data_IF_375311471118
#
_entry.id   IF_375311471118
#
_cell.length_a   1.000
_cell.length_b   1.000
_cell.length_c   1.000
_cell.angle_alpha   90.00
_cell.angle_beta   90.00
_cell.angle_gamma   90.00
#
_symmetry.space_group_name_H-M   'P 1'
#
loop_
_entity.id
_entity.type
_entity.pdbx_description
1 polymer ?
#
# COMPACT_ATOMS: atom_id res chain seq x y z
N UNK A 1 -61.73 49.32 8.06
CA UNK A 1 -60.52 48.27 7.17
C UNK A 1 -58.54 48.63 6.56
N UNK A 2 -58.41 47.69 7.68
CA UNK A 2 -57.15 47.61 7.97
C UNK A 2 -56.52 46.79 6.57
N UNK A 3 -55.48 47.35 6.43
CA UNK A 3 -54.48 46.76 5.34
C UNK A 3 -53.38 45.99 5.76
N UNK A 4 -53.15 44.40 5.71
CA UNK A 4 -52.35 43.73 6.47
C UNK A 4 -50.87 43.84 5.37
N UNK A 5 -50.05 44.28 6.21
CA UNK A 5 -48.84 44.38 4.81
C UNK A 5 -48.38 42.32 4.42
N UNK A 6 -47.28 42.19 3.73
CA UNK A 6 -47.30 40.65 3.60
C UNK A 6 -46.27 40.77 4.11
N UNK A 7 -46.13 39.38 4.74
CA UNK A 7 -45.02 38.33 5.35
C UNK A 7 -43.93 38.07 4.69
N UNK A 8 -42.46 38.71 4.26
CA UNK A 8 -41.66 38.41 3.92
C UNK A 8 -41.07 36.54 4.61
N UNK A 9 -40.94 35.62 3.93
CA UNK A 9 -40.47 34.60 4.32
C UNK A 9 -38.90 34.41 4.50
N UNK A 10 -38.14 34.69 5.26
CA UNK A 10 -36.41 34.39 5.80
C UNK A 10 -35.90 33.25 4.92
N UNK A 11 -35.30 33.65 3.51
CA UNK A 11 -34.69 32.71 3.05
C UNK A 11 -33.52 32.46 3.90
N UNK A 12 -32.98 30.66 3.81
CA UNK A 12 -32.40 30.73 4.40
C UNK A 12 -31.08 30.98 3.27
N UNK A 13 -29.88 31.58 4.01
CA UNK A 13 -28.48 32.00 3.15
C UNK A 13 -27.86 31.25 2.47
N UNK A 14 -27.76 29.88 3.75
CA UNK A 14 -27.10 28.27 3.06
C UNK A 14 -27.29 28.05 1.83
N UNK A 15 -29.18 27.84 1.89
CA UNK A 15 -29.48 27.54 0.93
C UNK A 15 -29.54 28.16 -0.41
N UNK A 16 -29.42 29.43 -0.24
CA UNK A 16 -29.33 30.19 -1.74
C UNK A 16 -27.80 30.37 -2.38
N UNK A 17 -26.53 30.32 -1.03
CA UNK A 17 -25.67 30.22 -2.03
C UNK A 17 -25.37 28.71 -2.71
N UNK A 18 -25.60 27.79 -2.02
CA UNK A 18 -26.07 26.45 -2.24
C UNK A 18 -26.63 26.60 -3.71
N UNK A 19 -28.18 26.63 -3.81
CA UNK A 19 -28.62 27.15 -5.06
C UNK A 19 -28.06 27.42 -6.22
N UNK A 20 -26.98 28.70 -5.94
CA UNK A 20 -26.59 29.41 -7.13
C UNK A 20 -24.74 28.80 -7.01
N UNK A 21 -24.42 28.55 -6.67
CA UNK A 21 -23.40 27.15 -7.07
C UNK A 21 -23.62 25.59 -7.95
N UNK A 22 -24.70 25.34 -7.35
CA UNK A 22 -25.54 24.16 -7.95
C UNK A 22 -25.53 24.25 -9.41
N UNK A 23 -26.14 25.68 -9.60
CA UNK A 23 -26.80 26.34 -10.73
C UNK A 23 -25.76 26.26 -11.69
N UNK A 24 -25.00 27.67 -11.14
CA UNK A 24 -22.97 27.58 -11.62
C UNK A 24 -22.28 26.56 -11.89
N UNK A 25 -22.46 24.97 -11.39
CA UNK A 25 -22.30 23.88 -11.42
C UNK A 25 -22.26 23.57 -12.90
N UNK A 26 -23.82 23.39 -12.94
CA UNK A 26 -24.42 22.62 -13.88
C UNK A 26 -24.58 23.10 -15.17
N UNK A 27 -24.53 24.85 -15.02
CA UNK A 27 -23.90 25.43 -16.69
C UNK A 27 -22.72 24.89 -16.71
N UNK A 28 -21.51 25.13 -15.72
CA UNK A 28 -20.13 24.75 -16.03
C UNK A 28 -19.69 23.54 -17.35
N UNK A 29 -20.45 22.37 -16.37
CA UNK A 29 -20.41 20.51 -17.18
C UNK A 29 -21.56 20.06 -17.91
N UNK A 30 -22.47 21.25 -17.88
CA UNK A 30 -23.80 21.01 -19.42
C UNK A 30 -24.29 22.54 -20.39
N UNK A 31 -23.48 23.42 -20.57
CA UNK A 31 -23.99 23.97 -21.02
C UNK A 31 -24.82 23.76 -22.72
N UNK A 32 -26.13 24.03 -22.35
CA UNK A 32 -27.28 23.74 -23.51
C UNK A 32 -26.68 24.31 -24.66
N UNK A 33 -25.75 24.53 -25.64
CA UNK A 33 -24.85 24.65 -26.51
C UNK A 33 -23.20 24.64 -26.94
N UNK A 34 -22.41 23.80 -27.18
CA UNK A 34 -21.38 23.37 -27.86
C UNK A 34 -20.34 24.23 -27.31
N UNK A 35 -19.20 23.78 -26.92
CA UNK A 35 -18.17 24.69 -25.86
C UNK A 35 -17.32 25.76 -27.16
N UNK A 36 -17.35 26.66 -26.30
CA UNK A 36 -16.70 27.92 -27.33
C UNK A 36 -15.48 28.67 -26.78
N UNK A 37 -15.72 28.19 -24.89
CA UNK A 37 -14.47 29.27 -24.23
C UNK A 37 -14.74 29.32 -22.85
N UNK A 38 -13.36 28.05 -22.99
CA UNK A 38 -13.24 27.47 -21.87
C UNK A 38 -12.46 28.45 -20.26
N UNK A 39 -12.40 29.80 -20.93
CA UNK A 39 -12.16 30.56 -19.94
C UNK A 39 -13.07 31.03 -18.91
N UNK A 40 -14.74 31.00 -19.73
CA UNK A 40 -15.57 31.58 -18.91
C UNK A 40 -15.91 30.56 -18.01
N UNK A 41 -16.05 28.95 -18.40
CA UNK A 41 -15.76 28.06 -17.59
C UNK A 41 -15.02 28.13 -15.96
N UNK A 42 -13.64 28.42 -16.44
CA UNK A 42 -12.55 28.70 -15.29
C UNK A 42 -13.21 29.87 -14.42
N UNK A 43 -13.51 30.72 -15.19
CA UNK A 43 -13.69 32.13 -14.40
C UNK A 43 -15.38 31.75 -13.63
N UNK A 44 -16.24 30.90 -13.92
CA UNK A 44 -17.47 30.36 -13.07
C UNK A 44 -17.18 29.52 -12.52
N UNK A 45 -15.94 28.88 -12.56
CA UNK A 45 -15.80 27.63 -11.63
C UNK A 45 -15.03 28.57 -10.14
N UNK A 46 -13.87 29.34 -10.48
CA UNK A 46 -13.39 30.11 -9.44
C UNK A 46 -14.59 31.22 -8.72
N UNK A 47 -15.67 31.58 -9.27
CA UNK A 47 -16.58 32.21 -8.81
C UNK A 47 -17.41 30.96 -8.22
N UNK A 48 -17.60 30.05 -7.98
CA UNK A 48 -18.22 29.15 -7.39
C UNK A 48 -17.29 28.29 -6.41
N UNK A 49 -16.19 28.64 -5.99
CA UNK A 49 -15.12 28.54 -5.26
C UNK A 49 -15.18 29.74 -4.57
N UNK A 50 -15.27 30.42 -4.76
CA UNK A 50 -14.78 32.03 -4.25
C UNK A 50 -16.10 32.07 -3.11
N UNK A 51 -17.32 31.47 -3.66
CA UNK A 51 -18.38 31.19 -2.64
C UNK A 51 -18.83 30.55 -1.55
N UNK A 52 -18.23 29.27 -2.02
CA UNK A 52 -18.04 28.12 -0.98
C UNK A 52 -17.09 28.95 0.56
N UNK A 53 -16.05 29.42 0.11
CA UNK A 53 -14.79 29.90 0.57
C UNK A 53 -15.40 31.05 1.54
N UNK A 54 -16.24 31.97 0.90
CA UNK A 54 -17.09 33.00 2.22
C UNK A 54 -18.31 32.13 2.70
N UNK A 55 -18.83 31.32 2.19
CA UNK A 55 -20.00 30.56 3.26
C UNK A 55 -19.56 29.83 4.41
N UNK A 56 -18.34 28.92 4.17
CA UNK A 56 -17.52 28.16 4.90
C UNK A 56 -16.79 29.30 5.88
N UNK A 57 -16.06 30.76 5.49
CA UNK A 57 -15.89 31.74 6.29
C UNK A 57 -17.35 31.90 7.22
N UNK A 58 -18.42 31.99 6.58
CA UNK A 58 -19.32 32.55 7.75
C UNK A 58 -20.10 31.95 8.61
N UNK A 59 -19.86 30.50 8.25
CA UNK A 59 -20.36 29.52 9.23
C UNK A 59 -19.48 28.68 10.09
N UNK A 60 -19.75 29.20 11.56
CA UNK A 60 -18.99 28.86 12.60
C UNK A 60 -19.62 26.74 12.27
N UNK A 61 -18.33 25.86 12.84
CA UNK A 61 -18.72 24.60 12.43
C UNK A 61 -19.83 24.18 13.01
N UNK A 62 -20.55 24.58 13.83
CA UNK A 62 -21.37 23.71 15.06
C UNK A 62 -22.49 23.13 14.21
N UNK A 63 -22.93 24.37 13.17
CA UNK A 63 -24.38 24.71 12.00
C UNK A 63 -24.50 24.08 10.53
N UNK A 64 -22.89 23.47 10.16
CA UNK A 64 -23.21 22.63 8.92
C UNK A 64 -23.85 21.38 8.90
N UNK A 65 -24.00 20.65 10.23
CA UNK A 65 -24.32 19.11 10.48
C UNK A 65 -26.00 19.35 10.47
N UNK A 66 -26.93 20.54 10.94
CA UNK A 66 -27.70 20.53 10.98
C UNK A 66 -28.73 21.08 9.84
N UNK A 67 -27.85 21.76 8.70
CA UNK A 67 -28.58 22.16 7.61
C UNK A 67 -28.21 20.89 6.63
N UNK A 68 -27.84 20.06 6.72
CA UNK A 68 -27.45 19.16 5.75
C UNK A 68 -28.27 17.62 6.50
N UNK A 69 -29.06 17.63 7.16
CA UNK A 69 -30.19 16.88 7.53
C UNK A 69 -31.44 17.07 7.09
N UNK A 70 -31.57 18.14 6.56
CA UNK A 70 -32.93 18.75 6.30
C UNK A 70 -33.81 18.55 4.44
N UNK A 71 -32.93 18.00 3.57
CA UNK A 71 -33.31 18.06 2.23
C UNK A 71 -33.02 16.85 1.52
N UNK A 72 -31.98 15.61 2.41
CA UNK A 72 -32.82 14.44 1.63
C UNK A 72 -32.03 14.28 0.40
N UNK A 73 -31.07 15.31 -0.52
CA UNK A 73 -30.34 15.13 -1.81
C UNK A 73 -29.39 14.62 -1.68
N UNK A 74 -29.26 13.40 -2.18
CA UNK A 74 -27.61 12.55 -2.88
C UNK A 74 -27.17 13.85 -3.51
N UNK A 75 -25.97 14.48 -2.53
CA UNK A 75 -25.08 15.58 -2.85
C UNK A 75 -23.48 14.86 -3.27
N UNK A 76 -23.25 13.74 -3.56
CA UNK A 76 -21.80 12.64 -3.91
C UNK A 76 -21.29 13.05 -4.81
N UNK A 77 -21.59 14.03 -6.06
CA UNK A 77 -20.92 14.43 -7.54
C UNK A 77 -20.19 15.59 -7.15
N UNK A 78 -20.97 17.07 -6.73
CA UNK A 78 -20.49 17.98 -7.07
C UNK A 78 -18.81 17.74 -5.99
N UNK A 79 -19.18 17.47 -4.93
CA UNK A 79 -18.27 17.67 -4.05
C UNK A 79 -16.63 17.12 -4.64
N UNK A 80 -17.08 16.19 -5.41
CA UNK A 80 -15.80 15.36 -5.69
C UNK A 80 -15.56 16.30 -6.84
N UNK A 81 -15.90 16.58 -7.55
CA UNK A 81 -15.26 17.38 -8.51
C UNK A 81 -14.80 19.24 -8.21
N UNK A 82 -15.17 19.62 -7.14
CA UNK A 82 -14.99 20.74 -6.41
C UNK A 82 -13.22 20.23 -5.63
N UNK A 83 -13.21 18.89 -5.19
CA UNK A 83 -11.81 18.73 -4.35
C UNK A 83 -10.87 18.06 -5.48
N UNK A 84 -11.16 17.48 -6.62
CA UNK A 84 -10.63 17.39 -7.27
C UNK A 84 -9.96 18.90 -8.53
N UNK A 85 -11.09 20.02 -8.26
CA UNK A 85 -10.32 21.29 -9.14
C UNK A 85 -9.58 21.64 -7.78
N UNK A 86 -9.25 21.77 -6.72
CA UNK A 86 -8.48 22.28 -5.59
C UNK A 86 -7.11 22.08 -5.84
N UNK A 87 -6.82 20.29 -6.04
CA UNK A 87 -5.48 19.80 -6.09
C UNK A 87 -5.73 19.11 -7.30
N UNK A 88 -5.14 19.09 -8.51
CA UNK A 88 -4.94 18.46 -9.50
C UNK A 88 -3.86 17.20 -9.47
N UNK A 89 -4.66 16.18 -9.69
CA UNK A 89 -3.32 15.26 -9.87
C UNK A 89 -2.48 15.37 -10.46
N UNK A 90 -1.49 14.80 -10.43
CA UNK A 90 -0.02 14.52 -11.31
C UNK A 90 -0.34 14.02 -12.74
N UNK A 91 0.31 14.82 -13.99
CA UNK A 91 0.18 14.68 -14.83
C UNK A 91 0.35 13.37 -15.70
N UNK A 92 0.89 12.16 -14.98
CA UNK A 92 1.53 11.36 -15.02
C UNK A 92 1.59 10.03 -13.60
N UNK A 93 1.53 8.83 -13.63
CA UNK A 93 0.01 8.73 -15.01
C UNK A 93 -1.29 9.32 -14.74
N UNK A 94 -2.07 8.89 -15.99
CA UNK A 94 -3.40 9.28 -16.24
C UNK A 94 -4.17 7.83 -15.67
N UNK A 95 -5.36 7.86 -15.31
CA UNK A 95 -6.08 6.76 -14.57
C UNK A 95 -6.63 5.86 -16.30
N UNK A 96 -6.43 4.53 -16.50
CA UNK A 96 -6.33 3.59 -17.34
C UNK A 96 -5.36 3.74 -18.29
N UNK A 97 -4.43 4.49 -17.91
CA UNK A 97 -3.65 4.50 -19.11
C UNK A 97 -2.91 3.00 -19.29
N UNK A 98 -2.45 2.66 -20.30
CA UNK A 98 -1.80 1.16 -20.64
C UNK A 98 0.12 1.73 -20.52
N UNK A 99 0.76 1.16 -19.79
CA UNK A 99 2.00 1.06 -19.94
C UNK A 99 2.90 0.29 -20.81
N UNK A 100 2.17 -1.08 -20.46
CA UNK A 100 2.51 -2.37 -21.35
C UNK A 100 1.54 -2.96 -22.20
N UNK A 101 1.56 -4.02 -23.11
CA UNK A 101 0.30 -4.78 -23.70
C UNK A 101 -0.66 -5.22 -22.20
N UNK A 102 0.30 -5.82 -21.85
CA UNK A 102 -0.11 -6.26 -20.43
C UNK A 102 -0.68 -5.66 -18.70
N UNK A 103 -0.26 -4.46 -19.12
CA UNK A 103 0.33 -3.52 -17.67
C UNK A 103 -0.41 -2.24 -18.04
N UNK A 104 -1.79 -1.89 -17.00
CA UNK A 104 -1.74 -0.32 -17.12
C UNK A 104 -2.28 0.25 -15.24
N UNK A 105 -1.86 1.56 -15.25
CA UNK A 105 -2.27 2.25 -14.05
C UNK A 105 -3.76 2.37 -14.28
N UNK A 106 -4.04 2.26 -13.02
CA UNK A 106 -5.62 2.05 -12.15
C UNK A 106 -6.00 3.55 -11.59
N UNK A 107 -5.08 3.96 -10.52
CA UNK A 107 -5.59 5.19 -10.26
C UNK A 107 -4.70 5.11 -9.11
N UNK A 108 -4.72 6.41 -8.09
CA UNK A 108 -3.82 6.95 -7.13
C UNK A 108 -4.22 6.43 -5.65
N UNK A 109 -3.41 5.53 -4.94
CA UNK A 109 -3.66 4.93 -3.58
C UNK A 109 -3.72 6.29 -3.04
N UNK A 110 -2.39 6.64 -2.81
CA UNK A 110 -1.60 7.93 -2.16
C UNK A 110 -1.57 9.70 -2.89
N UNK A 111 -2.08 10.27 -2.30
CA UNK A 111 -1.83 11.79 -2.23
C UNK A 111 -2.55 12.92 -1.87
N UNK A 112 -2.66 14.01 -1.85
CA UNK A 112 -3.50 15.24 -1.81
C UNK A 112 -4.40 15.38 -3.00
N UNK A 113 -4.74 14.56 -3.35
CA UNK A 113 -5.80 14.43 -4.56
C UNK A 113 -6.73 13.08 -4.18
N UNK A 114 -8.08 13.96 -5.14
CA UNK A 114 -9.04 12.45 -5.11
C UNK A 114 -8.62 11.36 -6.06
N UNK A 115 -9.00 10.24 -5.65
CA UNK A 115 -10.11 9.73 -4.27
C UNK A 115 -9.56 10.21 -3.36
N UNK A 116 -8.73 9.70 -2.67
CA UNK A 116 -8.51 9.18 -1.49
C UNK A 116 -7.68 10.69 -0.71
N UNK A 117 -7.33 11.96 -1.51
CA UNK A 117 -7.04 13.30 -0.88
C UNK A 117 -6.28 12.55 0.70
N UNK A 118 -5.11 11.98 0.99
CA UNK A 118 -4.62 11.43 1.93
C UNK A 118 -3.87 12.96 2.70
N UNK A 119 -3.87 13.66 2.23
CA UNK A 119 -3.24 14.96 3.10
C UNK A 119 -4.57 15.56 4.03
N UNK A 120 -5.68 16.10 3.50
CA UNK A 120 -6.39 17.19 4.18
C UNK A 120 -7.10 15.39 4.81
N UNK A 121 -7.07 14.33 4.77
CA UNK A 121 -7.71 13.01 5.79
C UNK A 121 -6.66 12.90 6.85
N UNK A 122 -5.63 12.78 6.34
CA UNK A 122 -4.58 11.72 7.32
C UNK A 122 -3.48 12.82 7.63
N UNK A 123 -2.80 13.80 6.87
CA UNK A 123 -1.73 14.70 7.33
C UNK A 123 -0.64 14.04 6.01
N UNK A 124 -1.27 13.28 5.22
CA UNK A 124 -0.54 12.17 4.62
C UNK A 124 -0.26 13.01 2.97
N UNK A 125 0.95 13.83 2.75
CA UNK A 125 1.27 14.48 1.34
C UNK A 125 2.23 13.57 0.36
N UNK A 126 2.85 12.57 1.16
CA UNK A 126 3.33 11.67 -0.05
C UNK A 126 3.82 10.37 1.29
N UNK A 127 3.59 9.26 0.57
CA UNK A 127 4.45 7.97 1.19
C UNK A 127 4.76 6.80 0.20
N UNK A 128 5.92 5.68 0.80
CA UNK A 128 5.89 4.53 -0.27
C UNK A 128 5.91 3.19 0.16
N UNK A 129 6.31 2.31 -0.60
CA UNK A 129 6.06 0.96 0.12
C UNK A 129 4.41 0.37 -0.54
N UNK A 130 3.60 0.22 0.57
CA UNK A 130 1.91 -0.05 0.59
C UNK A 130 2.19 -0.98 0.66
N UNK A 131 2.87 -1.85 0.99
CA UNK A 131 2.65 -3.67 1.28
C UNK A 131 1.38 -4.06 2.03
N UNK A 132 0.96 -4.97 1.23
CA UNK A 132 -0.83 -5.41 1.04
C UNK A 132 -1.04 -6.35 2.05
N UNK A 133 -2.12 -6.50 2.79
CA UNK A 133 -2.30 -7.99 3.24
C UNK A 133 -3.82 -7.97 3.50
N UNK A 134 -4.67 -9.53 3.21
CA UNK A 134 -5.72 -9.77 4.17
C UNK A 134 -6.03 -9.61 5.70
N UNK A 135 -6.31 -9.15 6.07
CA UNK A 135 -6.32 -9.10 7.52
C UNK A 135 -6.94 -10.51 8.20
N UNK A 136 -7.27 -10.91 7.41
CA UNK A 136 -7.94 -12.39 7.97
C UNK A 136 -9.49 -12.10 9.11
N UNK A 137 -9.73 -11.50 9.32
CA UNK A 137 -10.69 -11.17 9.92
C UNK A 137 -12.22 -11.37 8.99
N UNK A 138 -13.04 -12.29 9.66
CA UNK A 138 -14.27 -12.29 9.19
C UNK A 138 -15.37 -10.81 9.29
N UNK A 139 -16.15 -10.76 8.34
CA UNK A 139 -17.33 -9.39 8.59
C UNK A 139 -18.39 -10.06 9.57
N UNK A 140 -18.52 -9.28 10.66
CA UNK A 140 -19.47 -9.67 11.38
C UNK A 140 -21.18 -8.62 11.25
N UNK A 141 -21.91 -9.53 10.11
CA UNK A 141 -22.82 -8.56 9.94
C UNK A 141 -24.15 -7.88 10.66
N UNK A 142 -23.66 -8.28 11.94
CA UNK A 142 -24.61 -7.31 12.83
C UNK A 142 -23.75 -6.36 13.49
N UNK A 143 -22.54 -5.91 13.27
CA UNK A 143 -21.75 -4.22 12.95
C UNK A 143 -22.28 -3.65 12.00
N UNK A 144 -22.08 -2.23 12.21
CA UNK A 144 -22.39 -1.42 10.60
C UNK A 144 -21.49 -1.38 10.09
N UNK A 145 -20.25 -1.90 10.45
CA UNK A 145 -19.06 -1.77 9.69
C UNK A 145 -18.40 -2.88 9.21
N UNK A 146 -17.41 -2.83 7.73
CA UNK A 146 -17.31 -4.34 7.42
C UNK A 146 -15.87 -4.58 7.95
N UNK A 147 -15.64 -5.54 8.85
CA UNK A 147 -14.22 -5.69 9.37
C UNK A 147 -13.20 -6.70 8.84
N UNK A 148 -13.85 -7.16 7.77
CA UNK A 148 -13.26 -7.45 6.62
C UNK A 148 -12.53 -6.75 5.84
N UNK A 149 -10.77 -6.22 5.92
CA UNK A 149 -10.24 -5.51 5.24
C UNK A 149 -8.78 -5.81 4.51
N UNK A 150 -8.38 -5.47 3.51
CA UNK A 150 -7.37 -4.95 3.41
C UNK A 150 -6.10 -3.90 4.19
N UNK A 151 -5.00 -4.70 4.76
CA UNK A 151 -4.42 -3.62 5.66
C UNK A 151 -3.58 -3.19 4.71
N UNK A 152 -2.94 -1.98 4.56
CA UNK A 152 -1.73 -1.82 3.51
C UNK A 152 -0.98 -0.61 4.53
N UNK A 153 -0.08 -1.56 4.74
CA UNK A 153 1.74 -0.49 5.49
C UNK A 153 2.54 0.14 4.29
N UNK A 154 3.08 1.34 4.98
CA UNK A 154 3.60 2.61 4.07
C UNK A 154 4.98 2.97 5.23
N UNK A 155 6.34 3.24 4.28
CA UNK A 155 7.52 3.13 4.88
C UNK A 155 7.47 4.94 5.16
N UNK A 156 8.25 5.68 5.03
CA UNK A 156 8.46 7.08 5.13
C UNK A 156 7.66 7.92 4.30
N UNK A 157 7.29 8.55 5.03
CA UNK A 157 5.87 9.35 5.24
C UNK A 157 6.05 10.98 5.15
N UNK A 158 5.47 11.67 4.55
CA UNK A 158 5.81 13.15 4.56
C UNK A 158 4.27 13.46 4.88
N UNK A 159 4.47 14.82 5.73
CA UNK A 159 3.26 15.74 5.40
C UNK A 159 3.34 17.18 4.68
N UNK A 160 4.55 17.39 3.54
CA UNK A 160 5.11 18.43 3.26
C UNK A 160 5.21 17.76 1.90
N UNK A 161 5.33 18.83 0.42
CA UNK A 161 6.04 18.57 -0.82
C UNK A 161 7.44 17.74 -0.51
N UNK A 162 8.16 17.61 -1.45
CA UNK A 162 9.36 17.36 -1.64
C UNK A 162 10.17 16.53 -0.55
N UNK A 163 9.41 15.30 0.14
CA UNK A 163 9.47 15.00 1.02
C UNK A 163 9.85 15.87 2.00
N UNK A 164 8.73 16.72 2.83
CA UNK A 164 9.47 17.79 3.95
C UNK A 164 7.87 17.90 4.76
N UNK A 165 8.35 18.71 6.04
CA UNK A 165 7.40 18.44 7.06
C UNK A 165 7.38 17.28 7.88
N UNK A 166 6.37 16.60 8.52
CA UNK A 166 6.41 15.64 9.90
C UNK A 166 7.31 14.51 8.90
N UNK A 167 8.16 14.16 9.33
CA UNK A 167 8.46 13.00 9.25
C UNK A 167 7.43 11.74 9.18
N UNK A 168 7.00 10.71 9.51
CA UNK A 168 6.16 9.39 10.29
C UNK A 168 7.38 8.73 9.28
N UNK A 169 7.82 7.31 10.16
CA UNK A 169 8.89 6.61 9.74
C UNK A 169 8.36 5.44 8.96
N UNK A 170 6.70 5.27 9.05
CA UNK A 170 5.37 4.24 8.44
C UNK A 170 4.29 4.74 9.06
N UNK A 171 3.32 4.46 8.33
CA UNK A 171 1.90 4.63 8.52
C UNK A 171 0.84 2.71 8.09
N UNK A 172 0.06 3.23 8.48
CA UNK A 172 -1.56 2.03 7.56
C UNK A 172 -2.25 2.75 7.03
N UNK A 173 -2.92 1.99 5.91
CA UNK A 173 -3.99 1.95 5.76
C UNK A 173 -4.78 1.17 6.08
N UNK A 174 -6.28 1.07 5.77
CA UNK A 174 -7.07 0.00 5.56
C UNK A 174 -8.43 0.33 4.21
N UNK A 175 -9.03 -0.76 4.30
CA UNK A 175 -9.88 -0.57 2.98
C UNK A 175 -10.69 -1.75 3.27
N UNK A 176 -11.77 -1.66 3.06
CA UNK A 176 -12.80 -2.91 2.51
C UNK A 176 -13.23 -2.65 1.29
N UNK A 177 -12.78 -1.84 0.56
CA UNK A 177 -12.53 -1.63 -1.05
C UNK A 177 -12.62 -3.15 -1.96
N UNK A 178 -13.07 -4.12 -2.54
CA UNK A 178 -13.19 -5.03 -3.08
C UNK A 178 -13.08 -4.25 -4.42
N UNK A 179 -13.69 -3.93 -5.49
CA UNK A 179 -13.61 -3.52 -6.52
C UNK A 179 -12.37 -2.30 -6.97
N UNK A 180 -11.33 -3.33 -7.01
CA UNK A 180 -9.59 -2.70 -7.41
C UNK A 180 -9.60 -2.12 -8.93
N UNK A 181 -10.95 -2.11 -9.52
CA UNK A 181 -11.03 -1.56 -11.14
C UNK A 181 -11.28 -0.25 -11.68
N UNK A 182 -11.86 0.30 -10.25
CA UNK A 182 -11.69 1.92 -10.13
C UNK A 182 -11.13 2.76 -9.35
N UNK A 183 -10.20 2.26 -8.37
CA UNK A 183 -8.87 2.67 -7.37
C UNK A 183 -9.52 1.48 -6.12
N UNK A 184 -8.85 2.22 -5.37
CA UNK A 184 -8.87 2.26 -3.98
C UNK A 184 -9.07 3.08 -3.04
N UNK A 185 -10.72 2.53 -2.18
CA UNK A 185 -11.06 3.33 -1.41
C UNK A 185 -10.45 3.10 0.14
N UNK A 186 -9.44 4.39 0.77
CA UNK A 186 -9.58 4.45 2.26
C UNK A 186 -10.78 4.82 2.89
N UNK A 187 -11.62 4.30 3.37
CA UNK A 187 -12.37 5.12 4.53
C UNK A 187 -12.23 5.74 5.74
N UNK A 188 -12.80 6.77 6.08
CA UNK A 188 -12.62 7.97 7.14
C UNK A 188 -11.61 6.78 7.96
N UNK A 189 -10.86 8.01 8.65
CA UNK A 189 -10.23 7.76 9.91
C UNK A 189 -11.27 7.98 10.73
N UNK A 190 -11.02 6.76 11.94
CA UNK A 190 -11.99 6.90 13.41
C UNK A 190 -11.16 7.03 14.66
N UNK A 191 -11.49 8.36 15.02
CA UNK A 191 -10.49 9.26 15.87
C UNK A 191 -11.00 9.09 17.37
N UNK A 192 -10.71 8.48 18.24
CA UNK A 192 -11.07 8.52 19.99
C UNK A 192 -12.29 8.16 19.42
N UNK A 193 -12.47 7.14 19.22
CA UNK A 193 -14.08 6.64 19.36
C UNK A 193 -14.04 4.75 19.94
N UNK A 194 -13.03 4.10 19.71
CA UNK A 194 -12.55 3.05 20.03
C UNK A 194 -12.62 2.12 18.91
N UNK A 195 -12.64 2.65 17.44
CA UNK A 195 -12.87 1.60 16.47
C UNK A 195 -11.60 1.66 15.97
N UNK A 196 -11.30 0.41 15.88
CA UNK A 196 -10.10 0.07 14.93
C UNK A 196 -10.35 -0.18 13.61
N UNK A 197 -11.34 0.13 13.16
CA UNK A 197 -11.50 -0.51 11.38
C UNK A 197 -11.54 0.48 10.77
N UNK A 198 -11.49 1.93 11.56
CA UNK A 198 -11.32 3.59 10.25
C UNK A 198 -9.84 3.00 9.56
N UNK A 199 -9.94 4.09 8.91
CA UNK A 199 -8.83 3.69 7.46
C UNK A 199 -7.34 3.99 7.79
N UNK A 200 -7.23 4.61 8.87
CA UNK A 200 -5.72 4.63 9.39
C UNK A 200 -5.38 4.69 11.16
N UNK A 201 -4.92 4.12 11.80
CA UNK A 201 -4.73 4.81 12.70
C UNK A 201 -4.03 5.99 13.29
N UNK A 202 -4.74 6.84 13.82
CA UNK A 202 -4.62 8.53 13.99
C UNK A 202 -3.89 8.85 15.21
N UNK A 203 -3.43 9.80 15.54
CA UNK A 203 -2.77 10.83 16.65
C UNK A 203 -3.72 12.18 16.64
N UNK A 204 -4.81 12.81 15.78
CA UNK A 204 -5.39 13.99 15.42
C UNK A 204 -6.00 13.41 14.74
N UNK A 205 -7.81 14.06 14.81
CA UNK A 205 -9.06 13.55 13.89
C UNK A 205 -8.37 13.72 12.54
N UNK A 206 -7.37 14.28 11.72
CA UNK A 206 -6.72 14.22 10.29
C UNK A 206 -5.65 14.29 10.59
N UNK A 207 -4.54 12.94 11.49
CA UNK A 207 -3.40 12.96 11.24
C UNK A 207 -3.04 11.19 11.70
N UNK A 208 -2.25 10.85 10.58
CA UNK A 208 -1.72 9.39 10.44
C UNK A 208 -0.52 9.03 11.64
N UNK A 209 -0.77 8.46 12.25
CA UNK A 209 0.10 7.73 13.62
C UNK A 209 0.34 6.58 12.95
N UNK A 210 2.05 6.78 13.54
CA UNK A 210 3.32 6.08 13.10
C UNK A 210 2.81 4.52 14.08
N UNK A 211 2.69 3.49 13.00
CA UNK A 211 2.38 1.78 13.77
C UNK A 211 3.99 1.32 14.34
N UNK A 212 5.20 1.51 13.77
CA UNK A 212 6.57 0.85 14.58
C UNK A 212 6.78 1.87 14.92
N UNK A 213 7.16 2.44 16.32
CA UNK A 213 7.27 3.27 17.29
C UNK A 213 9.48 3.19 17.45
N UNK A 214 9.99 3.79 17.22
CA UNK A 214 11.28 4.18 17.96
C UNK A 214 10.83 3.83 19.47
N UNK A 215 10.55 4.66 20.18
CA UNK A 215 10.18 4.62 21.36
C UNK A 215 9.43 3.53 22.45
N UNK A 216 8.83 2.74 21.10
CA UNK A 216 8.34 1.17 21.53
C UNK A 216 9.91 0.00 21.35
N UNK A 217 10.83 0.46 20.90
CA UNK A 217 11.64 -0.62 20.24
C UNK A 217 12.32 -1.16 21.36
N UNK A 218 12.76 -2.69 21.56
CA UNK A 218 13.32 -3.31 22.65
C UNK A 218 14.76 -2.78 23.20
N UNK A 219 14.69 -2.84 24.17
CA UNK A 219 16.09 -2.25 25.01
C UNK A 219 17.29 -2.52 24.11
N UNK A 220 18.21 -1.71 23.59
CA UNK A 220 19.27 -1.84 23.17
C UNK A 220 19.41 -1.73 21.54
N UNK A 221 18.34 -2.24 20.96
CA UNK A 221 18.17 -1.89 19.48
C UNK A 221 17.85 -0.22 18.59
N UNK A 222 18.91 -0.23 17.98
CA UNK A 222 18.98 1.13 17.02
C UNK A 222 17.68 1.54 16.75
N UNK A 223 16.92 2.78 16.28
CA UNK A 223 16.15 2.98 15.67
C UNK A 223 16.43 3.20 14.49
N UNK A 224 17.66 3.53 14.19
CA UNK A 224 18.28 4.07 12.56
C UNK A 224 17.54 5.40 12.33
N UNK A 225 17.53 5.40 11.01
CA UNK A 225 17.62 6.76 10.33
C UNK A 225 15.70 6.46 9.98
N UNK A 226 15.24 5.58 10.02
CA UNK A 226 13.82 5.17 9.65
C UNK A 226 13.70 3.46 10.05
N UNK A 227 12.34 3.44 10.19
CA UNK A 227 11.73 1.94 10.05
C UNK A 227 10.69 1.56 8.95
N UNK A 228 11.31 0.87 8.31
CA UNK A 228 10.47 0.89 7.19
C UNK A 228 9.55 -0.68 6.89
N UNK A 229 8.42 -0.65 6.94
CA UNK A 229 7.88 -2.53 6.74
C UNK A 229 8.01 -2.62 5.45
N UNK A 230 7.75 -4.15 5.33
CA UNK A 230 8.75 -5.10 3.96
C UNK A 230 7.55 -6.12 3.95
N UNK A 231 7.00 -6.38 4.72
CA UNK A 231 5.44 -7.24 4.43
C UNK A 231 4.76 -7.55 5.57
N UNK A 232 3.41 -7.54 5.74
CA UNK A 232 2.56 -8.42 6.05
C UNK A 232 1.53 -9.47 6.15
N UNK A 233 1.14 -10.18 6.78
CA UNK A 233 0.25 -11.49 6.29
C UNK A 233 -0.63 -11.15 8.01
N UNK A 234 -1.76 -11.98 7.62
CA UNK A 234 -2.58 -12.52 8.95
C UNK A 234 -2.09 -14.27 9.17
N UNK A 235 -2.23 -14.43 10.22
CA UNK A 235 -2.41 -15.77 10.47
C UNK A 235 -3.81 -15.60 11.62
N UNK A 236 -4.47 -17.05 11.39
CA UNK A 236 -5.39 -17.43 12.75
C UNK A 236 -4.58 -17.80 13.61
N UNK A 237 -5.58 -16.80 14.87
CA UNK A 237 -5.07 -16.96 16.46
C UNK A 237 -6.60 -17.26 16.99
N UNK A 238 -6.69 -18.40 17.40
CA UNK A 238 -8.19 -18.53 18.40
C UNK A 238 -7.88 -17.80 19.87
N UNK A 239 -8.76 -16.96 19.89
CA UNK A 239 -8.89 -16.41 21.53
C UNK A 239 -8.29 -14.96 21.89
N UNK A 240 -8.03 -14.45 20.31
CA UNK A 240 -7.62 -13.10 19.96
C UNK A 240 -9.14 -12.38 19.75
N UNK A 241 -9.42 -11.82 20.00
CA UNK A 241 -10.59 -10.47 20.34
C UNK A 241 -11.40 -11.03 18.35
N UNK A 242 -10.45 -11.17 17.19
CA UNK A 242 -11.04 -11.05 16.18
C UNK A 242 -10.74 -12.44 15.62
N UNK A 243 -9.87 -13.41 16.57
CA UNK A 243 -9.49 -14.80 15.77
C UNK A 243 -8.64 -14.56 14.54
N UNK A 244 -7.85 -13.63 14.62
CA UNK A 244 -6.41 -13.87 13.88
C UNK A 244 -5.29 -12.49 14.56
N UNK A 245 -4.61 -12.00 14.15
CA UNK A 245 -3.43 -11.63 14.15
C UNK A 245 -2.42 -11.54 13.22
N UNK A 246 -2.53 -9.78 13.62
CA UNK A 246 -1.90 -8.93 12.39
C UNK A 246 -0.16 -9.12 12.12
N UNK A 247 0.82 -9.85 11.32
CA UNK A 247 2.33 -9.79 11.68
C UNK A 247 2.67 -8.77 10.73
N UNK A 248 4.13 -8.14 10.90
CA UNK A 248 4.48 -6.96 9.79
C UNK A 248 6.25 -7.33 10.29
N UNK A 249 6.63 -7.56 9.23
CA UNK A 249 7.88 -7.36 9.27
C UNK A 249 8.43 -6.19 8.76
N UNK A 250 9.58 -5.39 9.35
CA UNK A 250 10.31 -4.49 8.58
C UNK A 250 11.79 -4.23 8.78
N UNK A 251 12.28 -3.46 8.49
CA UNK A 251 13.68 -3.37 8.78
C UNK A 251 13.90 -1.86 8.81
N UNK A 252 14.87 -1.85 9.96
CA UNK A 252 14.90 -0.39 10.77
C UNK A 252 16.86 -0.43 9.59
N UNK A 253 16.39 0.98 8.89
CA UNK A 253 17.80 1.68 8.24
C UNK A 253 18.85 2.09 8.89
N UNK A 254 19.55 2.10 8.62
CA UNK A 254 21.45 2.19 9.53
C UNK A 254 21.57 4.21 8.89
N UNK A 255 21.76 3.96 8.02
CA UNK A 255 22.28 4.91 6.87
C UNK A 255 22.14 4.69 5.23
N UNK A 256 21.05 5.71 4.41
CA UNK A 256 21.03 5.70 3.35
C UNK A 256 22.47 6.09 2.33
N UNK A 257 22.54 5.55 1.26
CA UNK A 257 23.53 5.68 -0.01
C UNK A 257 22.99 6.20 -1.09
N UNK A 258 24.00 5.63 -2.22
CA UNK A 258 23.35 6.05 -3.34
C UNK A 258 22.20 5.39 -3.19
N UNK A 259 21.25 5.83 -4.64
CA UNK A 259 20.03 5.19 -4.85
C UNK A 259 19.74 4.45 -4.89
N UNK A 260 19.06 3.51 -4.74
CA UNK A 260 18.84 1.83 -4.04
C UNK A 260 19.69 1.12 -3.67
N UNK A 261 20.62 1.93 -2.84
CA UNK A 261 21.42 0.77 -1.87
C UNK A 261 21.81 2.26 -0.43
N UNK A 262 20.93 1.29 0.64
CA UNK A 262 21.35 1.49 2.14
C UNK A 262 21.63 0.09 2.46
N UNK A 263 21.97 1.17 4.08
CA UNK A 263 22.18 -0.36 4.89
C UNK A 263 21.72 -0.55 6.06
N UNK A 264 21.81 -1.91 6.75
CA UNK A 264 20.19 -2.29 7.67
C UNK A 264 20.58 -2.42 9.01
N UNK A 265 20.57 -1.82 10.13
CA UNK A 265 20.87 -2.38 11.46
C UNK A 265 20.80 -3.82 11.68
N UNK A 266 19.36 -4.26 11.30
CA UNK A 266 18.53 -5.66 11.41
C UNK A 266 17.38 -5.37 11.05
N UNK A 267 16.20 -6.37 10.63
CA UNK A 267 15.22 -6.75 10.60
C UNK A 267 14.60 -7.38 11.44
N UNK A 268 12.93 -7.18 11.81
CA UNK A 268 12.05 -7.56 12.74
C UNK A 268 11.31 -8.06 12.43
N UNK A 269 9.94 -8.11 13.18
CA UNK A 269 8.99 -8.41 12.98
C UNK A 269 7.89 -8.03 14.34
N UNK A 270 7.10 -7.01 14.26
CA UNK A 270 6.03 -6.64 15.12
C UNK A 270 4.42 -7.47 15.04
N UNK A 271 4.28 -7.40 15.28
CA UNK A 271 1.99 -7.96 15.50
C UNK A 271 1.50 -7.09 16.25
N UNK A 272 0.36 -7.13 16.15
CA UNK A 272 -1.32 -6.22 16.43
C UNK A 272 -2.44 -7.67 16.38
N UNK A 273 -2.84 -7.52 16.90
CA UNK A 273 -4.24 -8.30 17.78
C UNK A 273 -5.52 -7.70 17.70
N UNK A 274 -5.42 -6.05 17.26
CA UNK A 274 -6.99 -5.46 17.18
C UNK A 274 -6.29 -4.23 15.76
N UNK A 275 -6.54 -5.43 14.66
CA UNK A 275 -6.44 -4.78 13.43
C UNK A 275 -5.52 -4.03 12.83
N UNK A 276 -4.55 -3.85 13.42
CA UNK A 276 -3.44 -2.80 12.76
C UNK A 276 -3.04 -1.62 13.79
N UNK A 277 -3.58 -1.82 15.02
CA UNK A 277 -4.35 -0.39 15.50
C UNK A 277 -3.31 0.12 16.77
N UNK A 278 -2.57 -1.30 16.82
CA UNK A 278 -1.59 -0.93 18.33
C UNK A 278 -0.21 -2.09 17.70
N UNK A 279 0.74 -2.09 17.92
CA UNK A 279 1.81 -3.00 17.45
C UNK A 279 2.54 -2.68 18.40
N UNK A 280 3.71 -4.29 18.24
CA UNK A 280 4.29 -5.11 19.55
C UNK A 280 5.82 -5.44 18.77
N UNK A 281 6.58 -4.92 18.81
CA UNK A 281 7.64 -5.61 18.45
C UNK A 281 7.95 -6.61 18.81
N UNK A 282 8.42 -7.66 18.23
CA UNK A 282 9.21 -9.02 19.14
C UNK A 282 10.36 -9.00 19.42
N UNK A 283 11.22 -9.52 20.17
CA UNK A 283 12.56 -9.28 20.56
C UNK A 283 13.08 -10.46 20.10
N UNK A 284 12.71 -11.39 20.21
CA UNK A 284 13.27 -12.73 19.07
C UNK A 284 13.09 -12.68 18.17
N UNK A 285 12.12 -11.99 17.13
CA UNK A 285 12.59 -11.68 15.51
C UNK A 285 13.60 -11.37 15.25
N UNK A 286 14.30 -10.36 15.79
CA UNK A 286 15.32 -9.77 15.64
C UNK A 286 16.75 -10.57 14.73
N UNK A 287 16.74 -9.80 13.23
CA UNK A 287 17.36 -10.52 12.31
C UNK A 287 18.71 -9.56 12.25
N UNK A 288 19.84 -9.46 13.01
CA UNK A 288 20.95 -8.62 12.90
C UNK A 288 21.44 -8.86 11.51
N UNK A 289 22.02 -7.38 10.83
CA UNK A 289 22.85 -7.34 9.80
C UNK A 289 24.05 -7.80 9.53
N UNK A 290 24.21 -9.32 10.05
CA UNK A 290 25.59 -9.72 9.43
C UNK A 290 25.57 -11.33 9.53
N UNK A 291 26.79 -12.31 9.37
CA UNK A 291 26.61 -13.68 8.68
C UNK A 291 25.41 -13.75 7.65
N UNK A 292 24.50 -15.40 8.09
CA UNK A 292 23.30 -15.55 6.84
C UNK A 292 22.00 -14.85 7.20
N UNK A 293 22.41 -13.96 8.60
CA UNK A 293 20.71 -13.14 8.86
C UNK A 293 20.40 -11.98 7.94
N UNK A 294 22.06 -11.36 7.24
CA UNK A 294 21.95 -10.16 6.09
C UNK A 294 21.31 -10.85 4.99
N UNK A 295 20.64 -11.79 4.79
CA UNK A 295 20.38 -12.24 4.05
C UNK A 295 18.99 -12.24 3.82
N UNK A 296 18.17 -11.70 5.10
CA UNK A 296 16.94 -11.85 5.35
C UNK A 296 16.89 -10.46 5.97
N UNK A 297 17.15 -9.31 5.12
CA UNK A 297 16.81 -7.90 6.01
C UNK A 297 15.60 -6.89 5.57
N UNK A 298 15.11 -7.58 4.21
CA UNK A 298 14.00 -7.23 3.85
C UNK A 298 12.70 -8.97 3.69
N UNK A 299 11.61 -8.62 3.77
CA UNK A 299 11.17 -10.00 3.57
C UNK A 299 9.65 -9.60 2.37
N UNK A 300 9.18 -11.03 1.84
CA UNK A 300 7.72 -10.92 1.37
C UNK A 300 7.52 -12.38 1.81
N UNK A 301 6.14 -12.69 2.90
CA UNK A 301 5.67 -13.32 3.41
C UNK A 301 3.91 -13.90 2.75
N UNK A 302 4.35 -15.45 2.51
CA UNK A 302 3.46 -16.34 2.15
C UNK A 302 2.63 -17.13 3.39
N UNK A 303 1.39 -17.48 3.18
CA UNK A 303 1.06 -18.86 3.71
C UNK A 303 -0.29 -19.25 3.28
N UNK A 304 0.17 -20.45 2.61
CA UNK A 304 -0.55 -21.22 1.59
C UNK A 304 -1.14 -22.17 2.53
N UNK A 305 -1.38 -22.52 3.70
CA UNK A 305 -2.14 -23.13 4.86
C UNK A 305 -1.51 -24.89 4.81
N UNK A 306 0.18 -24.56 4.83
CA UNK A 306 0.56 -26.00 4.83
C UNK A 306 0.67 -26.09 6.81
N UNK A 307 0.52 -24.80 7.56
CA UNK A 307 0.99 -24.52 8.80
C UNK A 307 2.13 -24.40 9.05
N UNK A 308 3.11 -23.50 7.68
CA UNK A 308 3.73 -22.51 7.67
C UNK A 308 3.46 -21.40 7.37
N UNK A 309 4.59 -20.44 7.83
CA UNK A 309 5.02 -19.31 6.93
C UNK A 309 5.96 -19.30 6.34
N UNK A 310 6.03 -18.94 5.35
CA UNK A 310 7.04 -18.99 3.90
C UNK A 310 7.54 -17.35 4.25
N UNK A 311 8.90 -17.10 4.57
CA UNK A 311 9.73 -15.70 4.10
C UNK A 311 10.59 -15.12 3.48
N UNK A 312 10.83 -14.89 1.98
CA UNK A 312 11.51 -15.09 1.27
C UNK A 312 12.04 -13.48 1.99
N UNK A 313 13.71 -13.68 1.92
CA UNK A 313 14.48 -12.68 2.15
C UNK A 313 15.15 -12.07 1.11
N UNK A 314 15.78 -10.77 1.39
CA UNK A 314 17.15 -10.22 0.59
C UNK A 314 17.61 -9.55 1.70
N UNK A 315 19.13 -9.30 0.62
CA UNK A 315 19.40 -8.53 1.88
C UNK A 315 19.33 -6.71 1.54
N UNK A 316 19.98 -6.18 2.65
CA UNK A 316 19.85 -4.33 2.11
C UNK A 316 20.00 -3.85 1.07
N UNK A 317 19.42 -3.00 0.65
CA UNK A 317 19.04 -2.20 -0.77
C UNK A 317 18.51 -2.72 -2.15
N UNK A 318 18.60 -2.33 -3.33
CA UNK A 318 18.08 -3.00 -4.58
C UNK A 318 18.20 -4.05 -5.12
N UNK A 319 19.53 -4.21 -4.30
CA UNK A 319 21.50 -5.58 -4.83
C UNK A 319 20.75 -6.45 -4.42
N UNK A 320 20.75 -7.81 -4.79
CA UNK A 320 20.92 -9.35 -3.94
C UNK A 320 20.34 -10.30 -4.56
N UNK A 321 20.50 -11.39 -4.18
CA UNK A 321 19.63 -12.17 -4.53
C UNK A 321 18.39 -12.80 -3.43
N UNK A 322 17.27 -13.43 -3.93
CA UNK A 322 15.69 -14.03 -2.89
C UNK A 322 16.63 -15.29 -2.70
N UNK A 323 16.26 -15.58 -0.60
CA UNK A 323 16.44 -16.78 -0.26
C UNK A 323 15.24 -17.22 0.43
N UNK A 324 14.74 -17.57 0.90
CA UNK A 324 13.47 -18.68 1.31
C UNK A 324 13.83 -19.21 2.77
N UNK A 325 13.26 -18.88 3.59
CA UNK A 325 12.82 -19.54 5.15
C UNK A 325 11.64 -19.96 5.47
N UNK A 326 11.31 -20.70 6.36
CA UNK A 326 10.18 -21.21 6.35
C UNK A 326 10.03 -21.06 8.43
N UNK A 327 8.64 -20.96 8.99
CA UNK A 327 8.38 -20.94 10.26
C UNK A 327 7.01 -21.66 10.55
N UNK A 328 6.94 -22.18 11.89
CA UNK A 328 5.66 -22.92 12.01
C UNK A 328 4.76 -21.47 12.24
N UNK A 329 3.51 -21.45 11.96
CA UNK A 329 2.51 -20.34 12.16
C UNK A 329 2.23 -19.26 13.80
N UNK A 330 3.01 -20.79 14.46
CA UNK A 330 2.59 -20.67 15.75
C UNK A 330 4.33 -20.01 16.46
N UNK A 331 5.28 -20.36 15.57
CA UNK A 331 6.50 -19.74 15.89
C UNK A 331 7.04 -18.22 15.07
N UNK A 332 6.31 -17.57 14.40
CA UNK A 332 6.43 -16.39 13.49
C UNK A 332 7.17 -15.35 14.14
N UNK A 333 7.10 -14.77 15.04
CA UNK A 333 7.87 -14.41 16.22
C UNK A 333 9.19 -14.60 16.67
N UNK A 334 9.73 -15.93 16.49
CA UNK A 334 11.02 -17.07 17.21
C UNK A 334 12.21 -16.94 15.77
N UNK A 335 12.83 -15.71 15.40
CA UNK A 335 13.84 -16.19 14.67
C UNK A 335 14.71 -17.62 14.61
N UNK A 336 14.68 -17.86 15.56
CA UNK A 336 15.59 -19.38 15.72
C UNK A 336 14.86 -20.35 15.29
N UNK A 337 13.61 -20.42 14.91
CA UNK A 337 13.01 -21.60 14.72
C UNK A 337 12.61 -21.51 13.53
N UNK A 338 12.77 -20.44 12.79
CA UNK A 338 13.10 -20.49 10.92
C UNK A 338 14.16 -21.40 10.55
N UNK A 339 13.59 -22.44 9.42
CA UNK A 339 14.14 -23.32 8.81
C UNK A 339 14.37 -22.86 7.13
N UNK A 340 15.94 -22.66 6.51
CA UNK A 340 16.44 -22.12 5.33
C UNK A 340 16.76 -23.46 4.19
N UNK A 341 16.05 -22.61 3.42
CA UNK A 341 15.75 -23.62 2.05
C UNK A 341 17.50 -23.86 1.84
N UNK A 342 17.81 -24.65 0.94
CA UNK A 342 18.78 -24.70 0.25
C UNK A 342 18.76 -25.71 -0.75
N UNK A 343 18.79 -25.85 -2.28
CA UNK A 343 18.09 -26.26 -3.43
C UNK A 343 19.88 -27.60 -3.10
N UNK A 344 20.12 -27.39 -2.69
CA UNK A 344 21.84 -27.90 -2.85
C UNK A 344 22.96 -28.23 -3.81
N UNK A 345 23.78 -28.88 -4.26
CA UNK A 345 24.15 -28.41 -5.13
C UNK A 345 25.51 -30.16 -5.56
N UNK A 346 26.23 -30.47 -6.31
CA UNK A 346 26.54 -31.93 -6.26
C UNK A 346 28.05 -31.25 -6.26
N UNK A 347 28.72 -30.16 -5.63
CA UNK A 347 30.13 -30.11 -5.55
C UNK A 347 31.02 -29.97 -6.62
N UNK A 348 32.27 -29.86 -6.36
CA UNK A 348 33.22 -30.12 -7.57
C UNK A 348 33.61 -31.23 -7.93
N UNK A 349 34.32 -31.82 -8.41
CA UNK A 349 35.16 -33.11 -9.17
C UNK A 349 35.08 -34.08 -8.01
N UNK A 350 34.18 -35.34 -7.66
CA UNK A 350 34.19 -36.27 -6.19
C UNK A 350 33.21 -35.57 -5.68
N UNK A 351 32.24 -35.21 -5.84
CA UNK A 351 30.98 -34.32 -4.70
C UNK A 351 32.30 -33.43 -3.58
N UNK A 352 33.37 -33.38 -3.97
CA UNK A 352 33.58 -32.01 -2.76
C UNK A 352 33.26 -31.01 -2.56
N UNK A 353 32.65 -30.47 -1.27
CA UNK A 353 31.99 -29.80 -0.97
C UNK A 353 30.39 -29.54 -1.58
N UNK A 354 29.81 -30.96 -1.91
CA UNK A 354 28.43 -30.80 -2.11
C UNK A 354 27.50 -30.29 -1.12
N UNK A 355 26.63 -29.81 -1.48
CA UNK A 355 25.15 -29.61 -0.54
C UNK A 355 24.07 -30.23 -0.39
N UNK A 356 23.66 -31.16 0.63
CA UNK A 356 22.56 -31.78 -0.07
C UNK A 356 21.33 -30.69 0.13
N UNK A 357 20.41 -31.13 -0.74
CA UNK A 357 18.93 -30.09 -0.69
C UNK A 357 18.34 -30.34 0.34
N UNK A 358 17.94 -29.15 1.03
CA UNK A 358 16.67 -29.66 2.51
C UNK A 358 16.71 -28.17 2.92
N UNK A 359 16.15 -28.30 4.01
CA UNK A 359 15.88 -27.46 5.18
C UNK A 359 16.95 -27.16 6.23
N UNK A 360 17.53 -26.38 6.41
CA UNK A 360 18.63 -26.22 7.57
C UNK A 360 18.61 -25.28 8.07
N UNK A 361 18.79 -25.17 9.87
CA UNK A 361 18.44 -23.96 10.75
C UNK A 361 19.48 -23.34 11.13
N UNK A 362 20.45 -23.17 10.26
CA UNK A 362 21.73 -21.89 9.86
C UNK A 362 20.96 -20.96 8.51
N UNK A 363 21.14 -19.47 9.10
CA UNK A 363 20.52 -19.10 8.00
C UNK A 363 21.71 -18.63 7.15
N UNK A 364 23.13 -18.80 7.48
CA UNK A 364 24.19 -18.91 6.35
C UNK A 364 24.23 -20.00 5.79
N UNK A 365 23.06 -21.01 5.67
CA UNK A 365 22.83 -22.52 4.29
C UNK A 365 21.68 -21.85 3.36
N UNK A 366 21.07 -20.61 3.11
CA UNK A 366 20.16 -20.49 2.11
C UNK A 366 20.46 -20.19 1.29
N UNK A 367 20.14 -21.28 0.59
CA UNK A 367 20.70 -21.27 -0.89
C UNK A 367 19.74 -19.60 -1.86
N UNK A 368 20.15 -19.47 -3.07
CA UNK A 368 19.66 -18.71 -3.67
C UNK A 368 18.24 -19.31 -4.25
N UNK A 369 16.92 -18.66 -4.25
CA UNK A 369 15.83 -18.95 -5.02
C UNK A 369 15.19 -18.91 -6.26
N UNK A 370 15.84 -17.62 -6.82
CA UNK A 370 15.18 -17.05 -7.75
C UNK A 370 16.44 -17.22 -8.56
N UNK A 371 16.46 -17.97 -9.92
CA UNK A 371 17.62 -18.48 -10.63
C UNK A 371 18.26 -16.74 -10.93
N UNK A 372 19.85 -17.34 -11.12
CA UNK A 372 21.13 -16.27 -12.25
C UNK A 372 20.48 -16.92 -14.01
N UNK A 373 19.97 -15.62 -14.63
CA UNK A 373 19.52 -15.99 -16.09
C UNK A 373 20.86 -15.27 -16.63
N UNK A 374 21.13 -16.19 -17.14
CA UNK A 374 22.45 -15.50 -18.23
C UNK A 374 21.95 -15.21 -19.50
N UNK A 375 22.42 -14.13 -20.20
CA UNK A 375 22.28 -14.11 -21.73
C UNK A 375 23.47 -15.15 -22.20
N UNK A 376 23.33 -14.95 -23.50
CA UNK A 376 24.20 -15.66 -25.14
C UNK A 376 25.53 -14.66 -24.62
N UNK A 377 26.25 -15.17 -24.51
CA UNK A 377 27.52 -14.36 -24.42
C UNK A 377 28.16 -13.13 -23.36
N UNK A 378 27.61 -13.73 -22.21
CA UNK A 378 27.10 -12.68 -20.45
C UNK A 378 25.92 -11.86 -21.16
N UNK A 379 25.39 -11.00 -21.58
CA UNK A 379 24.36 -10.51 -21.30
C UNK A 379 23.76 -10.89 -20.38
N UNK A 380 23.23 -9.63 -19.64
CA UNK A 380 22.61 -9.76 -18.42
C UNK A 380 21.27 -9.84 -19.09
N UNK A 381 20.30 -11.04 -18.13
CA UNK A 381 18.56 -10.93 -18.45
C UNK A 381 17.59 -10.43 -17.31
N UNK A 382 17.05 -10.14 -17.28
CA UNK A 382 16.00 -9.49 -16.61
C UNK A 382 15.85 -10.20 -15.35
N UNK A 383 15.50 -9.84 -13.86
CA UNK A 383 15.26 -10.14 -12.96
C UNK A 383 16.49 -10.96 -12.40
N UNK A 384 17.63 -10.51 -12.35
CA UNK A 384 19.04 -11.12 -11.46
C UNK A 384 19.08 -10.92 -10.13
N UNK A 385 18.59 -9.30 -9.86
CA UNK A 385 18.85 -9.03 -8.92
C UNK A 385 17.18 -8.32 -8.18
N UNK A 386 16.96 -8.84 -6.55
CA UNK A 386 15.82 -8.69 -5.93
C UNK A 386 15.89 -7.36 -5.28
N UNK A 387 14.75 -6.81 -5.43
CA UNK A 387 14.26 -5.66 -4.74
C UNK A 387 12.79 -5.31 -4.14
N UNK A 388 12.97 -5.25 -3.27
CA UNK A 388 11.37 -4.46 -2.37
C UNK A 388 9.85 -5.27 -3.17
N UNK A 389 10.11 -6.88 -2.51
CA UNK A 389 9.18 -8.07 -3.31
C UNK A 389 8.14 -8.12 -2.60
N UNK A 390 7.24 -8.57 -3.39
CA UNK A 390 6.09 -9.40 -2.79
C UNK A 390 5.74 -10.99 -3.48
N UNK A 391 5.10 -11.43 -2.56
CA UNK A 391 5.05 -13.41 -2.71
C UNK A 391 3.82 -13.47 -2.65
N UNK A 392 3.03 -14.21 -3.65
CA UNK A 392 1.20 -15.01 -3.10
C UNK A 392 1.20 -16.12 -4.03
N UNK A 393 0.33 -16.68 -4.00
CA UNK A 393 -0.32 -18.04 -4.21
C UNK A 393 -1.08 -17.06 -5.16
N UNK A 394 -1.24 -17.68 -6.64
CA UNK A 394 -2.61 -17.22 -7.53
C UNK A 394 -3.26 -18.28 -8.12
N UNK A 395 -4.49 -18.98 -7.10
CA UNK A 395 -5.34 -19.87 -8.05
C UNK A 395 -5.70 -19.96 -9.33
N UNK A 396 -6.00 -18.62 -10.19
CA UNK A 396 -5.82 -18.29 -11.33
C UNK A 396 -4.52 -19.29 -12.36
N UNK A 397 -3.73 -18.78 -11.82
CA UNK A 397 -2.66 -19.99 -12.48
C UNK A 397 -2.32 -21.12 -12.14
N UNK A 398 -2.58 -21.39 -10.50
CA UNK A 398 -2.24 -22.76 -9.75
C UNK A 398 -0.71 -22.60 -9.72
N UNK A 399 -0.49 -20.94 -8.95
CA UNK A 399 1.31 -21.07 -8.70
C UNK A 399 1.45 -19.95 -8.28
N UNK A 400 2.58 -19.96 -7.15
CA UNK A 400 3.52 -18.89 -6.59
C UNK A 400 3.33 -17.97 -7.70
N UNK A 401 3.21 -16.83 -7.68
CA UNK A 401 3.44 -15.32 -7.83
C UNK A 401 4.54 -14.50 -7.45
N UNK A 402 5.72 -14.07 -7.42
CA UNK A 402 6.26 -12.97 -7.31
C UNK A 402 6.86 -11.72 -8.34
N UNK A 403 6.69 -10.40 -7.57
CA UNK A 403 6.87 -9.09 -8.14
C UNK A 403 8.22 -8.72 -7.38
N UNK A 404 8.76 -8.15 -7.77
CA UNK A 404 9.45 -7.24 -7.90
C UNK A 404 10.68 -6.72 -8.64
N UNK A 405 11.61 -5.21 -8.15
CA UNK A 405 12.29 -4.86 -9.21
C UNK A 405 13.64 -5.03 -9.20
N UNK A 406 13.86 -5.55 -10.53
CA UNK A 406 15.11 -6.06 -11.04
C UNK A 406 16.43 -4.89 -11.40
N UNK A 407 18.04 -5.66 -11.64
CA UNK A 407 18.75 -4.52 -11.79
C UNK A 407 18.88 -3.56 -12.78
N UNK A 408 17.82 -3.88 -13.51
CA UNK A 408 17.89 -2.23 -14.48
C UNK A 408 16.47 -1.30 -14.28
N UNK A 409 15.94 -1.58 -12.74
CA UNK A 409 14.61 -1.45 -12.24
C UNK A 409 13.74 -1.71 -13.14
N UNK A 410 13.32 -2.72 -13.76
CA UNK A 410 11.97 -3.20 -14.16
C UNK A 410 11.11 -4.02 -13.24
N UNK A 411 9.85 -3.82 -13.19
CA UNK A 411 8.94 -4.92 -12.60
C UNK A 411 8.98 -6.34 -13.32
N UNK A 412 9.38 -7.12 -13.00
CA UNK A 412 8.99 -8.78 -13.01
C UNK A 412 8.57 -9.07 -12.15
N UNK A 413 8.16 -10.20 -13.04
CA UNK A 413 6.87 -11.93 -12.34
C UNK A 413 8.04 -12.64 -12.78
N UNK A 414 8.12 -13.61 -11.95
CA UNK A 414 8.57 -15.51 -12.00
C UNK A 414 7.29 -15.45 -11.12
N UNK A 415 7.05 -17.34 -11.67
CA UNK A 415 6.02 -18.44 -10.66
C UNK A 415 6.62 -19.73 -10.72
N UNK A 416 6.15 -20.17 -9.48
CA UNK A 416 6.89 -21.74 -9.14
C UNK A 416 5.84 -22.23 -8.76
N UNK A 417 5.80 -23.17 -8.75
CA UNK A 417 5.04 -24.97 -8.56
C UNK A 417 4.63 -25.03 -6.78
N UNK A 418 5.78 -24.67 -6.03
CA UNK A 418 5.97 -24.34 -4.89
C UNK A 418 6.79 -23.22 -4.38
N UNK A 419 6.73 -23.32 -2.90
CA UNK A 419 7.38 -21.99 -2.58
C UNK A 419 9.05 -21.76 -2.67
N UNK A 420 9.70 -22.75 -2.37
CA UNK A 420 10.97 -23.21 -2.41
C UNK A 420 11.41 -23.76 -3.88
N UNK A 421 10.30 -23.90 -4.72
CA UNK A 421 10.38 -24.66 -6.35
C UNK A 421 11.39 -23.69 -6.95
N UNK A 422 11.38 -24.19 -8.18
CA UNK A 422 12.33 -23.60 -8.89
C UNK A 422 11.17 -22.82 -9.89
N UNK A 423 11.74 -21.67 -9.76
CA UNK A 423 11.25 -20.53 -9.83
C UNK A 423 11.06 -20.01 -11.90
N UNK A 424 10.54 -19.58 -12.47
CA UNK A 424 10.33 -19.78 -13.97
C UNK A 424 11.39 -18.69 -14.54
N UNK A 425 11.76 -17.93 -15.42
CA UNK A 425 12.78 -16.84 -16.21
C UNK A 425 11.79 -15.44 -15.96
N UNK A 426 11.93 -14.23 -15.68
CA UNK A 426 11.21 -13.11 -15.78
C UNK A 426 10.82 -12.82 -16.57
N UNK A 427 9.81 -12.39 -16.32
CA UNK A 427 8.70 -11.63 -17.15
C UNK A 427 8.68 -10.26 -16.82
N UNK A 428 8.82 -9.53 -17.83
CA UNK A 428 9.14 -8.10 -17.68
C UNK A 428 7.46 -7.77 -17.49
N UNK A 429 7.09 -7.01 -16.65
CA UNK A 429 5.75 -6.56 -16.61
C UNK A 429 5.53 -4.91 -17.21
N UNK A 430 6.45 -4.26 -16.47
CA UNK A 430 7.06 -2.84 -17.17
C UNK A 430 8.45 -2.61 -16.37
N UNK A 431 8.84 -1.62 -17.93
CA UNK A 431 9.81 -1.14 -17.92
C UNK A 431 10.32 -0.06 -16.95
N UNK A 432 11.69 0.43 -16.16
CA UNK A 432 11.74 1.55 -16.01
C UNK A 432 10.90 2.61 -16.34
N UNK A 433 10.05 3.69 -15.16
CA UNK A 433 9.67 4.57 -15.96
C UNK A 433 10.48 6.03 -14.88
N UNK A 434 9.95 6.99 -15.80
CA UNK A 434 10.70 8.33 -15.36
C UNK A 434 10.09 8.58 -14.10
N UNK A 435 10.46 9.07 -13.31
CA UNK A 435 10.34 9.79 -11.92
C UNK A 435 10.48 8.30 -11.07
N UNK A 436 11.06 7.07 -11.43
CA UNK A 436 11.50 5.87 -10.26
C UNK A 436 10.90 4.80 -9.47
N UNK A 437 9.97 4.00 -10.17
CA UNK A 437 9.09 3.18 -9.92
C UNK A 437 9.91 2.00 -8.70
N UNK A 438 9.56 2.17 -8.03
CA UNK A 438 9.36 0.56 -6.72
C UNK A 438 8.96 0.03 -5.73
N UNK A 439 9.05 -0.71 -5.22
CA UNK A 439 8.05 -1.75 -4.14
C UNK A 439 6.50 -1.58 -5.05
N UNK A 440 7.31 -3.56 -5.85
CA UNK A 440 5.86 -3.58 -6.45
C UNK A 440 4.96 -4.51 -5.34
N UNK A 441 3.99 -4.36 -4.95
CA UNK A 441 3.19 -4.48 -3.51
C UNK A 441 1.45 -5.66 -4.38
N UNK A 442 1.73 -6.42 -4.71
CA UNK A 442 0.43 -7.15 -4.77
C UNK A 442 -0.44 -7.17 -3.79
N UNK A 443 -2.03 -7.04 -4.46
CA UNK A 443 -3.35 -6.82 -3.79
C UNK A 443 -3.76 -8.04 -3.64
N UNK A 444 -3.67 -8.79 -2.56
CA UNK A 444 -4.55 -9.69 -1.89
C UNK A 444 -5.90 -10.27 -2.62
N UNK A 445 -6.51 -9.10 -2.84
CA UNK A 445 -7.98 -8.92 -3.49
C UNK A 445 -8.26 -8.97 -4.88
N UNK A 446 -7.20 -8.86 -5.72
CA UNK A 446 -7.12 -9.13 -7.25
C UNK A 446 -7.81 -10.39 -7.75
N UNK A 447 -8.49 -10.42 -8.55
CA UNK A 447 -9.77 -10.95 -9.40
C UNK A 447 -8.92 -12.39 -9.59
N UNK A 448 -7.64 -12.02 -9.67
CA UNK A 448 -6.61 -13.39 -10.21
C UNK A 448 -6.22 -14.32 -8.94
N UNK A 449 -6.14 -13.48 -7.92
CA UNK A 449 -5.36 -14.05 -6.36
C UNK A 449 -6.64 -14.71 -5.64
N UNK A 450 -7.95 -14.20 -5.87
CA UNK A 450 -9.26 -14.71 -5.72
C UNK A 450 -9.45 -15.81 -6.72
N UNK A 451 -9.26 -15.88 -7.44
CA UNK A 451 -9.31 -17.43 -8.37
C UNK A 451 -10.93 -16.77 -9.45
N UNK A 452 -11.24 -15.63 -9.41
CA UNK A 452 -12.72 -15.54 -9.82
C UNK A 452 -12.16 -14.09 -11.13
N UNK A 453 -10.92 -13.81 -11.53
CA UNK A 453 -10.84 -13.32 -12.92
C UNK A 453 -9.28 -13.58 -13.11
N UNK A 454 -8.68 -12.47 -14.26
CA UNK A 454 -7.42 -12.74 -14.56
C UNK A 454 -6.47 -11.32 -14.75
N UNK A 455 -7.82 -10.48 -13.39
CA UNK A 455 -6.81 -9.32 -13.46
C UNK A 455 -5.55 -9.57 -11.77
N UNK A 456 -4.56 -8.79 -12.28
CA UNK A 456 -3.36 -8.98 -11.03
C UNK A 456 -3.39 -7.55 -10.66
N UNK A 457 -3.56 -6.94 -9.58
CA UNK A 457 -3.65 -5.39 -9.30
C UNK A 457 -2.61 -5.51 -7.83
N UNK A 458 -1.58 -4.40 -7.81
CA UNK A 458 -1.01 -4.47 -6.98
C UNK A 458 -0.20 -2.65 -6.46
N UNK A 459 0.04 -2.43 -5.90
CA UNK A 459 0.53 -1.20 -5.50
C UNK A 459 1.92 -0.90 -5.96
N UNK A 460 2.18 0.73 -6.48
CA UNK A 460 4.10 0.89 -6.84
C UNK A 460 3.93 1.84 -6.53
N UNK A 461 5.51 2.29 -5.85
CA UNK A 461 5.69 3.40 -5.29
C UNK A 461 6.02 4.35 -6.86
N UNK A 462 6.24 5.74 -6.69
CA UNK A 462 6.66 6.87 -7.76
C UNK A 462 7.22 7.82 -6.70
N UNK A 463 9.08 7.64 -7.19
CA UNK A 463 9.57 8.20 -5.92
C UNK A 463 9.78 10.10 -6.69
N UNK A 464 9.15 10.43 -7.52
CA UNK A 464 9.06 11.94 -8.31
C UNK A 464 7.85 12.37 -7.29
N UNK A 465 6.77 11.69 -7.48
CA UNK A 465 5.84 12.35 -6.30
C UNK A 465 5.61 11.77 -5.27
N UNK A 466 7.14 10.71 -4.96
CA UNK A 466 6.54 10.04 -3.86
C UNK A 466 5.37 9.58 -2.91
N UNK A 467 4.66 8.85 -3.87
CA UNK A 467 3.01 8.33 -4.03
C UNK A 467 2.68 7.09 -4.36
N UNK A 468 1.76 6.56 -3.80
CA UNK A 468 1.72 5.15 -4.12
C UNK A 468 0.71 4.90 -5.28
N UNK A 469 0.97 4.57 -6.29
CA UNK A 469 -0.13 4.26 -7.71
C UNK A 469 -0.80 2.64 -7.40
N UNK A 470 -1.64 2.41 -7.75
CA UNK A 470 -2.71 1.25 -8.01
C UNK A 470 -2.66 0.46 -9.68
N UNK A 471 -1.82 -0.44 -9.70
CA UNK A 471 -1.47 -1.09 -11.17
C UNK A 471 -2.31 -1.96 -10.58
N UNK A 472 -3.12 -2.43 -12.31
CA UNK A 472 -3.44 -3.32 -12.92
C UNK A 472 -2.95 -4.75 -13.82
N UNK A 473 -1.99 -5.32 -14.01
CA UNK A 473 -1.87 -6.40 -14.92
C UNK A 473 -2.94 -7.80 -15.32
N UNK A 474 -2.94 -8.08 -16.72
CA UNK A 474 -4.10 -8.72 -17.33
C UNK A 474 -3.00 -10.17 -17.38
N UNK A 475 -3.12 -11.38 -17.02
CA UNK A 475 -2.53 -12.60 -16.73
C UNK A 475 -2.93 -12.87 -18.13
N UNK A 476 -4.12 -12.60 -18.96
CA UNK A 476 -3.74 -13.28 -20.21
C UNK A 476 -2.93 -12.91 -21.47
N UNK A 477 -1.89 -11.72 -21.13
CA UNK A 477 -1.44 -11.21 -22.17
C UNK A 477 -0.13 -11.40 -22.02
N UNK A 478 -0.03 -12.18 -20.92
CA UNK A 478 1.71 -12.59 -20.34
C UNK A 478 2.66 -14.01 -20.91
#
# INVERSE_FOLDING_TARGET
PNVTAPTVKPTNPVAAVMKAVSGALNWAFNPLGTPAQPTLAWTVLAFARKEIDNLLAAIKPQNVVSALTTTGQVLSNPLAAVTAAMNPRPAWPTPGQQITASTSFVDWVTGNFAPNDTYNRFGVWGTDVGTAWDNGIADDPSTPINEHQVLMAFGDTFSGPNMTGNWLNNILFRSSDANLADGISIPAGQWFNGNMFGGTPLSSPTTARQIILPAKLPAGLPSGVTLIPTSGISVPTPGTQYGATQYLSFMSVKQWGAPGQWTTNYSAMAYSTDNGENWTIAPQSVRQNWGGNANFQQAALVRPGDGYVYSYGTPNGRGGAAYISRVAEADILDASKYEYYNKGSAGGWFGIGAIKQGWYKDPAKAGVVFGRDTGACGIGKPGNQVSEMSVQYNPTLGKYVTLYGDQFNNIVLRTADRPEGTWSAATVLMPQQNGGIYAPMMQPWSPSTLGTGTDLYWNLSLWSEYNVMLMKTDLTKL
#
